data_IF_286277126021
#
_entry.id   IF_286277126021
#
_cell.length_a   1.000
_cell.length_b   1.000
_cell.length_c   1.000
_cell.angle_alpha   90.00
_cell.angle_beta   90.00
_cell.angle_gamma   90.00
#
_symmetry.space_group_name_H-M   'P 1'
#
loop_
_entity.id
_entity.type
_entity.pdbx_description
1 polymer ?
#
# COMPACT_ATOMS: atom_id res chain seq x y z
N UNK A 1 15.49 1.19 -6.26
CA UNK A 1 15.42 -0.03 -5.09
C UNK A 1 13.99 -1.21 -5.09
N UNK A 2 14.27 -2.54 -5.23
CA UNK A 2 13.43 -3.42 -5.69
C UNK A 2 12.18 -3.50 -4.02
N UNK A 3 11.47 -3.66 -4.22
CA UNK A 3 10.61 -4.01 -2.87
C UNK A 3 10.75 -5.20 -2.03
N UNK A 4 11.44 -6.22 -2.57
CA UNK A 4 12.26 -7.82 -2.38
C UNK A 4 12.83 -7.23 -1.08
N UNK A 5 14.01 -6.32 -1.99
CA UNK A 5 15.10 -5.96 -1.03
C UNK A 5 15.07 -5.16 -0.41
N UNK A 6 13.59 -4.42 0.21
CA UNK A 6 13.30 -2.93 0.87
C UNK A 6 12.91 -4.13 2.18
N UNK A 7 12.11 -5.28 1.91
CA UNK A 7 11.55 -6.60 2.97
C UNK A 7 12.56 -6.95 3.65
N UNK A 8 13.88 -7.77 2.76
CA UNK A 8 15.01 -8.10 2.80
C UNK A 8 15.74 -7.54 4.56
N UNK A 9 15.60 -6.15 4.40
CA UNK A 9 15.81 -5.29 4.93
C UNK A 9 15.29 -5.19 6.21
N UNK A 10 14.02 -5.11 6.49
CA UNK A 10 13.43 -4.87 7.37
C UNK A 10 13.40 -5.66 8.27
N UNK A 11 13.85 -7.33 7.53
CA UNK A 11 13.98 -8.55 8.64
C UNK A 11 15.38 -8.79 9.55
N UNK A 12 16.47 -7.75 9.36
CA UNK A 12 17.79 -8.30 10.27
C UNK A 12 17.00 -7.04 10.97
N UNK A 13 17.41 -7.23 12.53
CA UNK A 13 17.76 -6.66 13.74
C UNK A 13 19.34 -7.21 13.42
N UNK A 14 20.52 -6.65 14.42
CA UNK A 14 21.58 -7.29 14.46
C UNK A 14 21.37 -8.85 15.46
N UNK A 15 20.97 -9.66 14.54
CA UNK A 15 20.78 -11.13 15.64
C UNK A 15 21.71 -12.08 15.99
N UNK A 16 22.89 -11.72 17.00
CA UNK A 16 24.06 -12.94 17.04
C UNK A 16 23.53 -14.19 16.87
N UNK A 17 24.36 -14.89 16.27
CA UNK A 17 23.84 -16.12 15.20
C UNK A 17 23.62 -17.17 16.37
N UNK A 18 23.57 -17.00 17.54
CA UNK A 18 23.17 -18.12 18.57
C UNK A 18 21.64 -18.35 19.01
N UNK A 19 20.85 -17.44 18.77
CA UNK A 19 18.94 -17.65 18.80
C UNK A 19 18.28 -17.76 17.67
N UNK A 20 18.50 -19.46 17.88
CA UNK A 20 17.31 -20.12 16.90
C UNK A 20 16.17 -20.51 17.74
N UNK A 21 15.15 -20.27 18.25
CA UNK A 21 14.35 -20.04 19.03
C UNK A 21 12.97 -19.35 18.49
N UNK A 22 11.99 -20.28 18.89
CA UNK A 22 10.38 -19.48 18.17
C UNK A 22 10.50 -18.18 19.31
N UNK A 23 11.32 -17.94 20.26
CA UNK A 23 11.62 -16.79 20.54
C UNK A 23 12.02 -15.49 19.54
N UNK A 24 13.10 -15.90 18.48
CA UNK A 24 13.47 -14.95 17.96
C UNK A 24 12.14 -14.70 16.28
N UNK A 25 11.56 -15.95 15.80
CA UNK A 25 10.35 -15.49 15.16
C UNK A 25 9.26 -14.66 15.26
N UNK A 26 8.82 -14.55 16.66
CA UNK A 26 8.34 -13.34 17.77
C UNK A 26 9.29 -12.01 17.81
N UNK A 27 9.96 -12.25 17.95
CA UNK A 27 11.00 -10.67 18.00
C UNK A 27 11.01 -10.09 16.75
N UNK A 28 11.18 -10.83 15.64
CA UNK A 28 10.91 -10.47 14.19
C UNK A 28 10.17 -10.08 13.65
N UNK A 29 8.90 -10.67 14.25
CA UNK A 29 7.31 -10.09 13.78
C UNK A 29 7.03 -9.08 14.24
N UNK A 30 7.61 -8.84 16.16
CA UNK A 30 7.44 -7.59 16.26
C UNK A 30 8.17 -6.56 15.67
N UNK A 31 9.14 -6.77 15.31
CA UNK A 31 10.41 -5.47 14.77
C UNK A 31 9.79 -5.03 13.35
N UNK A 32 9.09 -5.93 12.45
CA UNK A 32 8.73 -5.57 11.15
C UNK A 32 7.02 -5.12 11.24
N UNK A 33 6.51 -5.23 12.16
CA UNK A 33 5.36 -4.84 12.75
C UNK A 33 4.51 -5.93 11.60
N UNK A 34 4.56 -7.46 11.74
CA UNK A 34 4.38 -8.57 11.10
C UNK A 34 4.05 -8.46 9.57
N UNK A 35 4.61 -7.05 8.86
CA UNK A 35 4.59 -7.19 7.62
C UNK A 35 5.62 -8.35 6.93
N UNK A 36 6.46 -8.14 7.42
CA UNK A 36 7.62 -9.44 7.01
C UNK A 36 7.58 -10.70 7.02
N UNK A 37 5.94 -11.22 8.03
CA UNK A 37 5.54 -12.76 8.19
C UNK A 37 3.97 -13.16 7.97
N UNK A 38 3.94 -11.79 7.37
CA UNK A 38 2.63 -11.89 6.48
C UNK A 38 2.61 -11.27 4.88
N UNK A 39 2.46 -12.61 4.00
CA UNK A 39 2.50 -13.03 2.37
C UNK A 39 1.33 -11.78 1.95
N UNK A 40 0.79 -11.46 2.03
CA UNK A 40 -0.37 -10.69 1.32
C UNK A 40 -0.21 -9.33 1.72
N UNK A 41 0.05 -8.96 2.88
CA UNK A 41 1.28 -7.87 2.99
C UNK A 41 2.13 -7.62 2.09
N UNK A 42 3.12 -7.91 1.78
CA UNK A 42 3.95 -7.85 0.95
C UNK A 42 3.23 -8.04 -0.10
N UNK A 43 3.04 -8.61 -0.39
CA UNK A 43 2.01 -8.77 -1.80
C UNK A 43 1.54 -7.15 -2.22
N UNK A 44 0.85 -6.97 -1.43
CA UNK A 44 0.06 -5.91 -1.01
C UNK A 44 1.14 -4.37 -1.33
N UNK A 45 2.15 -4.84 -0.83
CA UNK A 45 2.99 -3.51 -0.83
C UNK A 45 3.83 -3.82 -1.97
N UNK A 46 4.22 -4.67 -2.50
CA UNK A 46 4.91 -4.74 -4.09
C UNK A 46 3.67 -4.08 -5.10
N UNK A 47 2.61 -4.70 -5.43
CA UNK A 47 1.32 -4.00 -6.40
C UNK A 47 1.65 -2.30 -5.46
N UNK A 48 1.35 -1.94 -4.63
CA UNK A 48 1.02 -0.67 -4.38
C UNK A 48 2.43 0.39 -5.17
N UNK A 49 3.13 -0.28 -4.92
CA UNK A 49 4.96 0.28 -5.60
C UNK A 49 4.56 0.55 -7.26
N UNK A 50 4.00 -0.43 -7.69
CA UNK A 50 3.60 -0.59 -9.00
C UNK A 50 2.81 0.36 -9.20
N UNK A 51 1.48 0.28 -8.89
CA UNK A 51 0.53 1.32 -9.25
C UNK A 51 0.50 2.27 -8.85
N UNK A 52 0.98 3.38 -7.70
CA UNK A 52 0.52 4.48 -7.05
C UNK A 52 0.41 5.42 -7.93
N UNK A 53 1.13 5.35 -9.08
CA UNK A 53 1.55 6.89 -10.11
C UNK A 53 0.64 6.25 -11.59
N UNK A 54 0.35 5.44 -11.46
CA UNK A 54 -0.68 5.01 -12.85
C UNK A 54 -1.46 5.55 -13.07
N UNK A 55 -1.63 6.55 -14.52
CA UNK A 55 -2.43 7.63 -14.99
C UNK A 55 -1.61 9.05 -14.83
N UNK A 56 -0.98 9.06 -13.86
CA UNK A 56 -0.05 10.57 -13.38
C UNK A 56 0.48 11.37 -14.59
N UNK A 57 -0.35 12.27 -14.55
CA UNK A 57 -0.07 13.38 -15.52
C UNK A 57 0.67 14.19 -15.63
N UNK A 58 1.98 13.92 -14.44
CA UNK A 58 2.62 14.81 -14.15
C UNK A 58 2.73 16.69 -13.61
N UNK A 59 1.43 16.72 -13.27
CA UNK A 59 0.69 18.02 -13.00
C UNK A 59 0.29 17.86 -11.19
N UNK A 60 0.35 18.35 -10.06
CA UNK A 60 0.23 18.47 -8.96
C UNK A 60 -1.43 18.07 -8.09
N UNK A 61 -2.03 17.73 -7.41
CA UNK A 61 -3.74 17.24 -6.94
C UNK A 61 -4.28 18.96 -7.16
N UNK A 62 -3.16 19.84 -6.72
CA UNK A 62 -3.99 21.31 -6.95
C UNK A 62 -4.32 22.10 -8.07
N UNK A 63 -3.26 21.37 -9.28
CA UNK A 63 -3.98 21.38 -10.73
C UNK A 63 -4.90 20.61 -11.32
N UNK A 64 -4.36 19.43 -10.58
CA UNK A 64 -5.54 18.57 -11.42
C UNK A 64 -7.38 18.80 -10.56
N UNK A 65 -7.40 19.62 -9.72
CA UNK A 65 -9.04 20.03 -9.39
C UNK A 65 -9.21 20.84 -9.47
N UNK A 66 -8.40 21.62 -10.73
CA UNK A 66 -8.64 22.72 -11.46
C UNK A 66 -9.14 22.53 -12.89
N UNK A 67 -8.19 21.58 -12.97
CA UNK A 67 -8.66 21.32 -14.46
C UNK A 67 -9.35 19.57 -14.66
N UNK A 68 -9.49 19.07 -13.83
CA UNK A 68 -10.58 17.52 -14.35
C UNK A 68 -11.44 17.83 -12.99
N UNK A 69 -12.62 18.72 -13.15
CA UNK A 69 -13.45 19.12 -12.22
C UNK A 69 -14.40 17.74 -11.92
N UNK A 70 -14.59 17.07 -12.88
CA UNK A 70 -15.54 15.83 -12.71
C UNK A 70 -15.05 14.69 -11.82
N UNK A 71 -13.14 14.57 -12.20
CA UNK A 71 -12.70 13.12 -11.10
C UNK A 71 -12.25 13.62 -10.10
N UNK A 72 -12.02 15.16 -9.70
CA UNK A 72 -11.85 15.76 -8.28
C UNK A 72 -13.12 16.10 -7.63
N UNK A 73 -14.37 16.27 -8.35
CA UNK A 73 -15.61 15.93 -7.19
C UNK A 73 -15.83 14.59 -6.98
N UNK A 74 -15.28 13.70 -7.72
CA UNK A 74 -16.08 11.91 -7.07
C UNK A 74 -14.84 11.57 -6.13
N UNK A 75 -13.65 12.38 -6.11
CA UNK A 75 -12.91 12.28 -4.82
C UNK A 75 -12.65 13.16 -3.95
N UNK A 76 -14.01 14.03 -4.05
CA UNK A 76 -14.07 15.26 -3.06
C UNK A 76 -12.75 16.16 -2.77
N UNK A 77 -12.14 16.16 -3.72
CA UNK A 77 -10.58 16.84 -3.88
C UNK A 77 -9.57 16.44 -3.09
N UNK A 78 -9.51 15.28 -3.01
CA UNK A 78 -8.54 14.67 -1.41
C UNK A 78 -7.88 13.59 -2.42
N UNK A 79 -6.42 13.92 -2.17
CA UNK A 79 -5.57 12.56 -2.45
C UNK A 79 -5.93 11.99 -4.43
N UNK A 80 -6.22 13.21 -4.79
CA UNK A 80 -7.03 12.94 -6.76
C UNK A 80 -6.36 12.07 -7.28
N UNK A 81 -5.22 12.00 -7.65
CA UNK A 81 -3.99 11.02 -8.28
C UNK A 81 -3.92 9.73 -7.84
N UNK A 82 -3.57 9.75 -6.53
CA UNK A 82 -4.13 8.47 -5.98
C UNK A 82 -4.81 7.52 -5.81
N UNK A 83 -6.47 8.53 -5.76
CA UNK A 83 -7.43 7.78 -6.26
C UNK A 83 -7.51 6.78 -7.12
N UNK A 84 -7.44 8.36 -8.20
CA UNK A 84 -7.71 7.68 -9.60
C UNK A 84 -6.49 6.61 -9.99
N UNK A 85 -5.22 6.76 -9.08
CA UNK A 85 -4.18 5.58 -9.60
C UNK A 85 -4.99 4.01 -8.77
N UNK A 86 -5.38 3.92 -7.83
CA UNK A 86 -6.06 2.90 -6.96
C UNK A 86 -7.18 2.22 -7.87
N UNK A 87 -8.17 3.40 -8.56
CA UNK A 87 -9.37 2.92 -9.08
C UNK A 87 -9.14 2.13 -10.49
N UNK A 88 -8.11 2.71 -10.97
CA UNK A 88 -7.86 2.34 -12.75
C UNK A 88 -6.96 0.39 -12.00
N UNK A 89 -6.46 0.85 -11.58
CA UNK A 89 -5.56 -0.61 -11.02
C UNK A 89 -6.24 -1.53 -10.98
N UNK A 90 -7.16 -1.32 -10.03
CA UNK A 90 -8.28 -1.64 -8.74
C UNK A 90 -9.35 -2.64 -10.60
N UNK A 91 -10.26 -1.58 -11.18
CA UNK A 91 -11.13 -2.28 -12.31
C UNK A 91 -10.04 -2.76 -13.15
N UNK A 92 -8.77 -2.88 -13.23
CA UNK A 92 -8.29 -3.72 -14.05
C UNK A 92 -8.01 -5.16 -13.53
N UNK A 93 -7.39 -4.95 -12.48
CA UNK A 93 -7.25 -6.10 -11.80
C UNK A 93 -9.15 -7.01 -11.85
N UNK A 94 -9.76 -6.68 -12.00
CA UNK A 94 -11.84 -6.99 -11.47
C UNK A 94 -11.56 -7.68 -12.98
N UNK A 95 -10.91 -7.43 -14.27
CA UNK A 95 -11.23 -7.69 -15.63
C UNK A 95 -11.06 -9.54 -15.14
N UNK A 96 -11.93 -9.71 -16.14
CA UNK A 96 -11.81 -11.34 -16.23
C UNK A 96 -10.52 -12.78 -16.37
N UNK A 97 -9.85 -11.69 -17.29
CA UNK A 97 -8.49 -12.02 -17.84
C UNK A 97 -7.40 -12.15 -16.43
N UNK A 98 -7.85 -11.42 -15.03
CA UNK A 98 -7.12 -11.59 -13.90
C UNK A 98 -7.85 -12.61 -12.93
N UNK A 99 -8.48 -13.32 -13.43
CA UNK A 99 -9.25 -14.09 -12.51
C UNK A 99 -8.10 -14.98 -11.91
N UNK A 100 -7.74 -15.91 -12.54
CA UNK A 100 -6.15 -16.58 -11.52
C UNK A 100 -5.50 -16.06 -10.80
N UNK A 101 -5.22 -14.77 -11.16
CA UNK A 101 -4.22 -13.86 -10.28
C UNK A 101 -4.62 -13.78 -8.96
N UNK A 102 -5.96 -13.41 -8.97
CA UNK A 102 -7.21 -12.85 -8.07
C UNK A 102 -7.44 -14.27 -7.33
N UNK A 103 -7.86 -15.16 -7.79
CA UNK A 103 -7.43 -16.52 -7.30
C UNK A 103 -5.96 -16.91 -5.99
N UNK A 104 -4.68 -16.47 -6.84
CA UNK A 104 -3.50 -16.68 -6.14
C UNK A 104 -3.90 -15.73 -5.01
N UNK A 105 -3.94 -14.80 -5.12
CA UNK A 105 -3.78 -13.82 -4.35
C UNK A 105 -4.72 -14.07 -2.70
N UNK A 106 -6.31 -13.85 -3.10
CA UNK A 106 -6.97 -14.25 -1.66
C UNK A 106 -7.65 -15.79 -1.98
N UNK A 107 -7.91 -16.54 -1.11
CA UNK A 107 -8.91 -17.18 -1.12
C UNK A 107 -10.67 -17.09 -0.11
N UNK A 108 -10.56 -15.93 0.34
CA UNK A 108 -11.32 -15.96 1.02
C UNK A 108 -11.97 -14.22 0.75
N UNK A 109 -13.56 -13.57 1.34
CA UNK A 109 -14.08 -12.61 0.85
C UNK A 109 -13.41 -11.61 2.55
N UNK A 110 -12.81 -12.41 3.26
CA UNK A 110 -12.26 -11.61 4.22
C UNK A 110 -11.11 -11.28 3.76
N UNK A 111 -10.42 -11.58 2.81
CA UNK A 111 -8.81 -11.70 2.39
C UNK A 111 -8.82 -10.42 1.33
N UNK A 112 -9.77 -10.87 0.14
CA UNK A 112 -10.03 -9.86 -0.64
C UNK A 112 -10.16 -8.50 0.14
N UNK A 113 -10.87 -8.18 1.05
CA UNK A 113 -11.28 -6.66 1.86
C UNK A 113 -10.06 -6.43 2.30
N UNK A 114 -9.41 -7.67 3.07
CA UNK A 114 -8.00 -6.65 3.76
C UNK A 114 -6.85 -6.63 2.37
N UNK A 115 -6.82 -7.33 1.36
CA UNK A 115 -5.64 -6.96 0.07
C UNK A 115 -6.52 -5.25 -0.38
N UNK A 116 -7.57 -4.90 -0.85
CA UNK A 116 -7.93 -3.91 -1.16
C UNK A 116 -7.69 -2.85 -0.22
N UNK A 117 -8.00 -3.36 1.37
CA UNK A 117 -7.62 -2.43 2.63
C UNK A 117 -6.44 -1.80 2.46
N UNK A 118 -4.92 -2.77 1.92
CA UNK A 118 -4.05 -2.83 2.32
C UNK A 118 -3.37 -1.72 1.17
N UNK A 119 -3.91 -1.96 0.09
CA UNK A 119 -3.77 -1.17 -1.34
C UNK A 119 -4.11 0.04 -1.32
N UNK A 120 -5.53 0.30 -0.97
CA UNK A 120 -5.60 1.67 -0.33
C UNK A 120 -5.18 2.54 0.41
N UNK A 121 -4.53 1.82 1.67
CA UNK A 121 -3.59 2.36 2.73
C UNK A 121 -2.46 2.68 2.29
N UNK A 122 -1.81 2.23 1.64
CA UNK A 122 -0.42 1.94 1.17
C UNK A 122 -0.40 3.21 -0.34
N UNK A 123 -1.18 3.04 -1.23
CA UNK A 123 -1.19 3.98 -2.16
C UNK A 123 -1.56 5.57 -1.68
N UNK A 124 -2.61 5.60 -0.72
CA UNK A 124 -3.07 6.97 0.17
C UNK A 124 -2.20 7.37 0.45
N UNK A 125 -1.25 6.64 1.02
CA UNK A 125 0.06 7.62 1.57
C UNK A 125 0.78 7.67 1.32
N UNK A 126 1.10 7.73 -0.53
CA UNK A 126 1.98 8.52 -1.12
C UNK A 126 1.71 10.10 -1.07
N UNK A 127 -0.09 10.33 -0.87
CA UNK A 127 -0.25 11.74 -1.08
C UNK A 127 0.72 12.11 -0.23
N UNK A 128 1.73 13.11 0.04
CA UNK A 128 2.24 14.30 0.68
C UNK A 128 2.28 15.46 0.88
N UNK A 129 1.15 15.79 0.13
CA UNK A 129 0.41 17.51 -0.05
C UNK A 129 -0.80 17.68 0.61
N UNK A 130 -1.82 16.45 1.03
CA UNK A 130 -2.62 16.18 2.20
C UNK A 130 -2.55 16.89 3.21
N UNK A 131 -2.68 17.81 4.35
CA UNK A 131 -2.32 18.51 5.13
C UNK A 131 -3.14 17.47 6.23
N UNK A 132 -4.52 17.56 5.90
CA UNK A 132 -5.11 16.26 6.62
C UNK A 132 -4.27 15.31 7.04
N UNK A 133 -4.39 14.48 5.82
CA UNK A 133 -3.60 13.04 6.00
C UNK A 133 -1.87 12.96 7.38
N UNK A 134 -1.12 14.57 6.51
CA UNK A 134 -0.31 14.55 6.94
C UNK A 134 -0.25 15.12 8.91
N UNK A 135 -1.35 15.66 9.10
CA UNK A 135 -1.50 15.91 10.16
C UNK A 135 -2.11 14.55 11.21
N UNK A 136 -2.86 13.96 10.71
CA UNK A 136 -3.28 12.11 11.14
C UNK A 136 -2.47 11.62 11.26
N UNK A 137 -1.29 11.52 10.12
CA UNK A 137 -0.03 10.84 10.42
C UNK A 137 0.98 11.12 11.40
N UNK A 138 1.16 12.56 11.74
CA UNK A 138 1.43 13.10 12.82
C UNK A 138 1.27 12.92 14.07
N UNK A 139 -0.13 12.81 14.39
CA UNK A 139 -0.54 12.73 15.72
C UNK A 139 -0.58 11.00 16.29
N UNK A 140 -0.29 10.07 14.99
CA UNK A 140 -0.10 8.79 15.26
C UNK A 140 1.06 8.28 15.08
N UNK A 141 1.87 8.72 15.30
CA UNK A 141 3.65 8.82 15.35
C UNK A 141 4.32 9.31 17.04
N UNK A 142 3.14 10.50 17.13
CA UNK A 142 3.24 11.28 18.64
C UNK A 142 3.60 10.80 19.86
N UNK A 143 2.92 8.87 19.75
CA UNK A 143 2.25 7.95 20.72
C UNK A 143 3.69 7.18 20.92
#
# INVERSE_FOLDING_TARGET
MSVVKLLSRIVAPPIEEKMVSESAERTLHDHSYGITSDPLAQFACAISAMIHDVDHSGVPNAQLIKEKQRVAAAYNNKSVAEQNSVDLAWSLLMQDNFKDLRRAIYGTESEFRRFRQLICNAVLATDIFDKDLGAQRKERWSK
#
